data_IF_048800987736
#
_entry.id   IF_048800987736
#
_cell.length_a   1.000
_cell.length_b   1.000
_cell.length_c   1.000
_cell.angle_alpha   90.00
_cell.angle_beta   90.00
_cell.angle_gamma   90.00
#
_symmetry.space_group_name_H-M   'P 1'
#
loop_
_entity.id
_entity.type
_entity.pdbx_description
1 polymer ?
#
# COMPACT_ATOMS: atom_id res chain seq x y z
N UNK A 1 10.30 20.86 6.26
CA UNK A 1 9.87 20.07 6.04
C UNK A 1 9.15 18.96 6.62
N UNK A 2 7.63 19.32 6.92
CA UNK A 2 6.72 19.20 7.38
C UNK A 2 6.90 17.05 7.73
N UNK A 3 6.91 16.83 9.00
CA UNK A 3 6.92 15.66 9.26
C UNK A 3 5.31 15.13 9.01
N UNK A 4 5.03 14.52 7.84
CA UNK A 4 3.96 13.63 7.89
C UNK A 4 3.73 12.98 8.98
N UNK A 5 2.56 13.58 9.33
CA UNK A 5 2.33 13.06 11.02
C UNK A 5 1.42 11.33 10.45
N UNK A 6 2.33 10.29 10.31
CA UNK A 6 2.37 8.94 9.86
C UNK A 6 1.62 8.35 11.03
N UNK A 7 0.70 7.82 11.14
CA UNK A 7 0.16 6.84 12.97
C UNK A 7 1.33 5.75 12.92
N UNK A 8 2.35 6.06 14.22
CA UNK A 8 3.20 4.96 14.64
C UNK A 8 2.42 3.33 14.57
N UNK A 9 1.33 3.30 14.75
CA UNK A 9 -0.04 1.88 14.17
C UNK A 9 0.58 1.24 12.56
N UNK A 10 0.08 2.72 12.14
CA UNK A 10 0.66 2.05 10.26
C UNK A 10 1.72 1.45 9.86
N UNK A 11 2.63 2.38 10.73
CA UNK A 11 4.16 1.84 10.11
C UNK A 11 4.69 0.59 10.73
N UNK A 12 3.60 0.43 11.86
CA UNK A 12 3.87 -0.93 12.68
C UNK A 12 3.36 -2.30 11.89
N UNK A 13 2.26 -1.85 11.02
CA UNK A 13 1.50 -2.31 10.44
C UNK A 13 1.65 -3.24 9.22
N UNK A 14 2.33 -1.96 8.55
CA UNK A 14 3.32 -2.50 7.30
C UNK A 14 4.76 -3.67 7.26
N UNK A 15 4.69 -3.95 8.87
CA UNK A 15 5.93 -4.91 8.93
C UNK A 15 5.51 -6.21 8.62
N UNK A 16 5.51 -6.31 7.56
CA UNK A 16 4.75 -7.83 7.20
C UNK A 16 6.17 -9.04 7.29
N UNK A 17 5.63 -10.09 6.93
CA UNK A 17 6.51 -11.59 6.44
C UNK A 17 7.46 -11.22 5.18
N UNK A 18 7.09 -10.37 4.38
CA UNK A 18 7.60 -10.42 3.06
C UNK A 18 8.36 -8.78 2.73
N UNK A 19 9.67 -8.88 3.00
CA UNK A 19 10.22 -7.87 2.57
C UNK A 19 10.00 -6.65 1.66
N UNK A 20 9.71 -7.51 0.33
CA UNK A 20 8.70 -6.77 -0.96
C UNK A 20 7.45 -6.10 -0.35
N UNK A 21 6.73 -6.60 0.47
CA UNK A 21 5.70 -5.53 0.83
C UNK A 21 5.93 -4.96 1.85
N UNK A 22 6.66 -4.94 2.70
CA UNK A 22 7.49 -3.72 3.49
C UNK A 22 7.53 -3.04 2.66
N UNK A 23 8.64 -3.14 1.70
CA UNK A 23 9.15 -1.82 0.76
C UNK A 23 8.25 -1.16 0.14
N UNK A 24 7.14 -1.69 -0.20
CA UNK A 24 5.78 -1.64 -1.18
C UNK A 24 4.94 -0.16 -0.05
N UNK A 25 4.59 -1.15 0.75
CA UNK A 25 3.60 -0.54 1.39
C UNK A 25 4.36 0.91 2.22
N UNK A 26 5.21 0.62 2.85
CA UNK A 26 6.63 1.35 3.53
C UNK A 26 6.48 2.29 2.79
N UNK A 27 6.74 2.46 1.58
CA UNK A 27 7.19 3.65 0.40
C UNK A 27 5.59 4.44 0.17
N UNK A 28 4.61 3.52 -0.08
CA UNK A 28 3.28 3.86 -0.43
C UNK A 28 2.57 5.00 0.65
N UNK A 29 2.85 4.37 1.79
CA UNK A 29 3.07 5.87 3.38
C UNK A 29 3.61 6.58 3.36
N UNK A 30 5.05 6.45 2.98
CA UNK A 30 5.77 7.32 3.15
C UNK A 30 5.52 8.82 2.19
N UNK A 31 4.86 8.50 1.05
CA UNK A 31 4.86 9.15 -0.38
C UNK A 31 3.69 9.58 -0.70
N UNK A 32 2.17 8.48 -0.33
CA UNK A 32 1.47 9.34 -1.09
C UNK A 32 0.51 9.29 0.42
N UNK A 33 0.21 9.08 1.37
CA UNK A 33 -0.26 8.75 2.89
C UNK A 33 -1.15 10.54 3.43
N UNK A 34 0.01 11.16 3.05
CA UNK A 34 -0.19 13.17 3.19
C UNK A 34 -0.98 13.69 2.17
N UNK A 35 -1.09 13.12 0.56
CA UNK A 35 -1.64 13.03 -0.59
C UNK A 35 -3.46 12.51 -0.14
N UNK A 36 -3.20 11.46 0.11
CA UNK A 36 -4.55 10.40 0.27
C UNK A 36 -5.53 11.31 0.87
N UNK A 37 -6.78 11.21 0.18
CA UNK A 37 -8.31 11.34 0.63
C UNK A 37 -8.64 10.25 2.07
N UNK A 38 -9.63 10.63 2.75
CA UNK A 38 -9.88 9.56 3.60
C UNK A 38 -10.62 8.42 3.17
N UNK A 39 -11.37 8.46 2.06
CA UNK A 39 -11.48 7.25 1.14
C UNK A 39 -10.30 5.92 0.82
N UNK A 40 -9.07 7.01 0.57
CA UNK A 40 -7.98 6.06 0.41
C UNK A 40 -7.02 5.72 1.37
N UNK A 41 -7.15 6.58 2.20
CA UNK A 41 -6.85 6.27 3.69
C UNK A 41 -7.60 5.12 4.22
N UNK A 42 -8.66 4.74 4.49
CA UNK A 42 -9.61 3.79 5.03
C UNK A 42 -9.07 2.93 3.89
N UNK A 43 -9.27 2.27 2.56
CA UNK A 43 -8.78 1.46 1.49
C UNK A 43 -7.32 1.34 2.43
N UNK A 44 -6.57 2.09 2.38
CA UNK A 44 -5.06 1.37 2.65
C UNK A 44 -5.31 0.69 4.24
N UNK A 45 -6.22 1.16 5.00
CA UNK A 45 -6.69 0.67 6.53
C UNK A 45 -7.08 -0.77 5.98
N UNK A 46 -8.01 -0.63 5.34
CA UNK A 46 -8.85 -2.22 5.08
C UNK A 46 -7.90 -3.07 4.33
N UNK A 47 -6.97 -2.31 3.46
CA UNK A 47 -6.39 -3.47 2.41
C UNK A 47 -5.02 -3.86 3.87
N UNK A 48 -4.68 -3.14 4.93
CA UNK A 48 -3.63 -3.66 5.90
C UNK A 48 -3.87 -5.07 6.73
N UNK A 49 -5.82 -4.83 7.02
CA UNK A 49 -6.37 -5.97 7.31
C UNK A 49 -6.18 -7.43 6.77
N UNK A 50 -6.12 -7.21 5.39
CA UNK A 50 -5.91 -8.28 4.61
C UNK A 50 -4.40 -9.21 4.59
N UNK A 51 -4.45 -10.30 4.24
CA UNK A 51 -3.51 -11.87 4.14
C UNK A 51 -2.41 -11.59 3.36
N UNK A 52 -1.06 -11.25 3.62
CA UNK A 52 0.09 -11.20 3.13
C UNK A 52 -0.08 -11.80 1.93
N UNK A 53 -0.62 -13.06 1.41
CA UNK A 53 -0.50 -13.08 0.19
C UNK A 53 -1.40 -13.26 -0.77
N UNK A 54 -2.93 -12.72 -0.63
CA UNK A 54 -3.93 -12.35 -0.93
C UNK A 54 -3.09 -10.49 -1.79
N UNK A 55 -2.72 -9.86 -0.71
CA UNK A 55 -1.84 -8.41 -1.28
C UNK A 55 -1.30 -8.92 -2.36
N UNK A 56 -0.27 -9.80 -2.04
CA UNK A 56 0.81 -10.28 -2.91
C UNK A 56 0.11 -9.98 -4.60
N UNK A 57 -0.99 -11.41 -4.28
CA UNK A 57 -1.85 -11.79 -5.41
C UNK A 57 -2.55 -10.21 -6.81
N UNK A 58 -2.71 -9.68 -5.79
CA UNK A 58 -3.23 -8.62 -6.30
C UNK A 58 -2.30 -7.66 -6.89
N UNK A 59 -1.16 -7.12 -6.53
CA UNK A 59 -0.45 -6.77 -6.23
C UNK A 59 0.28 -6.87 -8.22
N UNK A 60 0.34 -8.37 -8.12
CA UNK A 60 1.22 -9.44 -9.48
C UNK A 60 -0.17 -9.41 -10.76
N UNK A 61 -1.84 -9.01 -9.96
CA UNK A 61 -2.61 -9.14 -11.21
C UNK A 61 -3.06 -10.34 -11.22
N UNK A 62 -2.51 -11.77 -10.35
CA UNK A 62 -3.09 -12.68 -10.34
C UNK A 62 -4.77 -13.23 -9.86
N UNK A 63 -4.96 -11.97 -9.19
CA UNK A 63 -6.14 -11.89 -8.17
C UNK A 63 -6.69 -10.88 -8.11
N UNK A 64 -8.24 -10.27 -8.35
CA UNK A 64 -8.79 -9.32 -8.31
C UNK A 64 -9.32 -8.25 -6.86
N UNK A 65 -8.63 -7.04 -6.48
CA UNK A 65 -8.93 -6.79 -5.54
C UNK A 65 -10.47 -6.41 -5.35
N UNK A 66 -10.92 -6.35 -4.34
CA UNK A 66 -12.52 -6.01 -4.02
C UNK A 66 -12.41 -4.66 -4.73
N UNK A 67 -13.76 -3.82 -4.99
CA UNK A 67 -13.64 -2.38 -5.59
C UNK A 67 -13.24 -1.29 -4.94
N UNK A 68 -13.63 -2.07 -3.51
CA UNK A 68 -12.81 -0.51 -2.25
C UNK A 68 -11.27 -0.63 -2.52
N UNK A 69 -10.86 -1.71 -2.67
CA UNK A 69 -8.88 -1.80 -2.32
C UNK A 69 -8.65 -1.72 -3.95
N UNK A 70 -9.45 -2.06 -4.93
CA UNK A 70 -8.60 -1.50 -6.81
C UNK A 70 -7.93 -0.27 -6.52
N UNK A 71 -8.25 0.68 -6.37
CA UNK A 71 -7.89 1.90 -6.37
C UNK A 71 -6.40 1.91 -5.96
N UNK A 72 -6.44 1.66 -4.14
CA UNK A 72 -5.02 1.38 -3.76
C UNK A 72 -3.85 0.55 -3.97
N UNK A 73 -3.94 -0.57 -4.74
CA UNK A 73 -3.39 -1.49 -5.45
C UNK A 73 -3.03 -1.18 -6.58
N UNK A 74 -4.14 -0.26 -7.52
CA UNK A 74 -3.54 0.41 -8.87
C UNK A 74 -2.41 1.40 -8.22
N UNK A 75 -2.66 2.50 -7.19
CA UNK A 75 -1.39 3.16 -6.83
C UNK A 75 -0.25 2.80 -6.44
N UNK A 76 -0.35 1.59 -5.14
CA UNK A 76 1.20 1.10 -4.87
C UNK A 76 1.52 -0.12 -6.12
N UNK A 77 1.07 -0.21 -7.22
CA UNK A 77 1.43 -1.02 -8.18
C UNK A 77 2.40 0.38 -9.35
N UNK A 78 1.43 1.60 -9.75
CA UNK A 78 2.44 2.69 -10.05
C UNK A 78 3.54 3.05 -9.44
N UNK A 79 3.79 3.13 -8.16
CA UNK A 79 4.54 3.55 -7.22
C UNK A 79 5.95 2.45 -6.89
N UNK A 80 5.06 1.26 -7.35
CA UNK A 80 6.48 0.09 -6.61
C UNK A 80 7.39 -0.43 -7.66
N UNK A 81 6.18 -0.46 -8.92
CA UNK A 81 6.27 -1.18 -10.21
C UNK A 81 6.92 -0.09 -11.63
N UNK A 82 6.88 1.01 -11.49
CA UNK A 82 6.99 1.86 -12.22
C UNK A 82 7.69 1.68 -13.19
N UNK A 83 7.94 2.94 -14.38
CA UNK A 83 8.40 2.19 -15.70
C UNK A 83 10.53 2.38 -15.29
N UNK A 84 10.45 2.18 -14.37
CA UNK A 84 12.40 2.77 -13.81
C UNK A 84 12.88 0.78 -13.69
N UNK A 85 11.96 -0.24 -14.17
CA UNK A 85 12.97 -1.34 -14.15
C UNK A 85 13.24 -1.97 -15.21
N UNK A 86 13.99 -1.13 -15.99
CA UNK A 86 15.01 -0.95 -17.39
C UNK A 86 16.09 -0.98 -16.63
#
# INVERSE_FOLDING_TARGET
MEKANIPSRLRWRCRRGMQELDVLLGRWLATRWTKADAQLQQSFEDLLECEDDRIWDWLMGRDRPEAALSRIIDDIRELGFGPDQR
#
